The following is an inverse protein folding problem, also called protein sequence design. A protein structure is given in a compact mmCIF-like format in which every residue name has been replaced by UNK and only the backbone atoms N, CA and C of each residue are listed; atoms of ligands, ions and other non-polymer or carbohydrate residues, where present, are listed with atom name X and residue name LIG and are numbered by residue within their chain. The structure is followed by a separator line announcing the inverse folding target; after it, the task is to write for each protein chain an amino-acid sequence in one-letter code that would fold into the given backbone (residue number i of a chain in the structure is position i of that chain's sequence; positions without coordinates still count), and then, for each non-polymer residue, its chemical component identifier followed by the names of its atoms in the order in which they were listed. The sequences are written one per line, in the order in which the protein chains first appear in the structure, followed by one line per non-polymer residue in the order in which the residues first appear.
data_IF_992537926002
#
_entry.id   IF_992537926002
#
_cell.length_a   1.000
_cell.length_b   1.000
_cell.length_c   1.000
_cell.angle_alpha   90.00
_cell.angle_beta   90.00
_cell.angle_gamma   90.00
#
_symmetry.space_group_name_H-M   'P 1'
#
loop_
_entity.id
_entity.type
_entity.pdbx_description
1 polymer ?
#
# COMPACT_ATOMS: atom_id res chain seq x y z
N UNK A 1 -22.46 -4.10 -9.02
CA UNK A 1 -21.93 -3.73 -7.90
C UNK A 1 -20.87 -2.39 -7.99
N UNK A 2 -20.28 -2.00 -7.29
CA UNK A 2 -18.97 -1.44 -7.25
C UNK A 2 -18.41 -1.51 -5.82
N UNK A 3 -17.11 -1.92 -5.50
CA UNK A 3 -17.08 -2.18 -4.19
C UNK A 3 -15.69 -0.70 -3.68
N UNK A 4 -15.88 -0.24 -3.03
CA UNK A 4 -14.44 0.48 -2.28
C UNK A 4 -13.21 0.29 -1.20
N UNK A 5 -12.19 0.53 -2.22
CA UNK A 5 -10.89 -0.15 -1.34
C UNK A 5 -10.31 1.14 -0.75
N UNK A 6 -10.11 1.72 0.26
CA UNK A 6 -9.66 2.23 1.32
C UNK A 6 -8.02 2.06 1.19
N UNK A 7 -7.19 2.47 0.11
CA UNK A 7 -5.52 2.50 0.75
C UNK A 7 -4.84 3.44 1.04
N UNK A 8 -4.19 3.12 2.69
CA UNK A 8 -3.57 3.75 3.33
C UNK A 8 -2.32 3.11 3.38
N UNK A 9 -0.96 3.78 3.67
CA UNK A 9 0.44 3.51 3.25
C UNK A 9 1.21 5.05 4.09
N UNK A 10 2.26 3.93 4.56
CA UNK A 10 3.81 4.78 5.01
C UNK A 10 2.98 5.53 6.22
N UNK A 11 2.32 4.83 7.27
CA UNK A 11 1.36 5.72 8.39
C UNK A 11 2.72 5.90 9.00
N UNK A 12 4.07 5.45 9.40
CA UNK A 12 4.76 5.30 9.86
C UNK A 12 4.88 5.94 11.68
N UNK A 13 3.63 5.04 12.25
CA UNK A 13 3.21 4.97 13.75
C UNK A 13 4.19 4.99 14.22
N UNK A 14 4.10 5.88 15.96
CA UNK A 14 4.95 6.01 16.88
C UNK A 14 4.80 5.12 18.11
N UNK A 15 5.28 4.58 18.35
CA UNK A 15 5.52 3.42 20.02
C UNK A 15 4.87 4.34 20.86
N UNK A 16 5.03 5.74 21.12
CA UNK A 16 4.22 6.50 22.28
C UNK A 16 3.48 7.29 21.62
N UNK A 17 2.77 8.07 22.32
CA UNK A 17 1.31 9.01 22.28
C UNK A 17 2.48 10.14 22.10
N UNK A 18 1.72 11.28 20.47
CA UNK A 18 2.56 12.42 21.18
C UNK A 18 3.67 12.41 20.47
N UNK A 19 4.59 11.61 20.11
CA UNK A 19 5.95 11.19 19.71
C UNK A 19 5.69 12.05 17.73
N UNK A 20 7.26 11.77 17.20
CA UNK A 20 7.14 12.29 16.07
C UNK A 20 8.00 11.98 15.18
N UNK A 21 7.60 11.39 14.10
CA UNK A 21 8.46 10.49 13.18
C UNK A 21 8.94 11.94 12.23
N UNK A 22 10.24 12.09 11.83
CA UNK A 22 11.29 13.20 10.98
C UNK A 22 9.95 14.56 10.92
N UNK A 23 9.69 14.76 12.70
CA UNK A 23 8.91 16.04 12.66
C UNK A 23 7.69 16.24 12.87
N UNK A 24 6.82 15.16 11.94
CA UNK A 24 5.66 15.14 12.10
C UNK A 24 4.94 14.47 12.92
N UNK A 25 3.51 14.58 13.08
CA UNK A 25 2.79 12.95 14.44
C UNK A 25 2.44 12.05 13.56
N UNK A 26 2.31 10.99 13.64
CA UNK A 26 1.60 10.26 12.87
C UNK A 26 0.32 10.27 12.97
N UNK A 27 -0.37 9.76 14.19
CA UNK A 27 -1.50 9.83 14.90
C UNK A 27 -2.41 11.15 14.33
N UNK A 28 -2.00 12.46 14.16
CA UNK A 28 -2.51 13.72 13.84
C UNK A 28 -2.65 13.88 12.39
N UNK A 29 -1.67 13.05 11.82
CA UNK A 29 -1.70 13.05 10.11
C UNK A 29 -3.06 11.83 9.72
N UNK A 30 -3.00 10.77 10.18
CA UNK A 30 -3.44 9.74 9.87
C UNK A 30 -5.06 10.40 10.13
N UNK A 31 -5.25 10.99 11.61
CA UNK A 31 -6.59 11.25 11.90
C UNK A 31 -7.08 12.65 11.21
N UNK A 32 -6.16 13.12 10.54
CA UNK A 32 -6.48 14.17 9.31
C UNK A 32 -7.33 13.55 7.83
N UNK A 33 -6.66 12.42 7.19
CA UNK A 33 -7.11 11.37 6.87
C UNK A 33 -8.47 10.75 6.55
N UNK A 34 -8.35 10.63 7.90
CA UNK A 34 -9.80 9.21 8.13
C UNK A 34 -11.07 10.51 8.07
N UNK A 35 -10.32 12.26 8.91
CA UNK A 35 -11.65 12.90 9.02
C UNK A 35 -12.31 12.98 7.12
N UNK A 36 -10.69 13.48 6.35
CA UNK A 36 -11.55 13.86 5.27
C UNK A 36 -12.22 12.67 4.16
N UNK A 37 -11.77 11.26 4.81
CA UNK A 37 -12.59 9.97 4.51
C UNK A 37 -13.95 10.40 4.81
N UNK A 38 -14.21 10.24 6.36
CA UNK A 38 -15.64 10.80 6.84
C UNK A 38 -16.53 11.66 6.37
N UNK A 39 -15.68 12.91 5.87
CA UNK A 39 -16.71 13.88 4.99
C UNK A 39 -16.77 13.39 3.14
N UNK A 40 -16.45 12.60 2.65
CA UNK A 40 -17.21 11.67 1.66
C UNK A 40 -17.99 10.97 1.85
N UNK A 41 -18.92 10.89 2.63
CA UNK A 41 -19.28 9.99 2.96
C UNK A 41 -19.68 9.28 2.68
N UNK A 42 -18.50 8.29 1.95
CA UNK A 42 -18.40 6.97 1.17
C UNK A 42 -18.03 5.73 2.62
N UNK A 43 -18.33 4.22 2.31
CA UNK A 43 -18.20 3.30 3.13
C UNK A 43 -17.03 2.48 2.16
N UNK A 44 -16.16 2.29 3.03
CA UNK A 44 -15.17 1.03 2.66
C UNK A 44 -15.63 -0.19 2.63
N UNK A 45 -15.58 -1.37 1.76
CA UNK A 45 -15.38 -2.41 1.76
C UNK A 45 -14.14 -3.00 2.31
N UNK A 46 -12.80 -3.06 2.00
CA UNK A 46 -12.27 -3.09 2.65
C UNK A 46 -10.77 -1.61 3.11
N UNK A 47 -10.24 -1.85 3.86
CA UNK A 47 -9.03 -1.23 4.20
C UNK A 47 -7.70 -1.95 3.57
N UNK A 48 -7.07 -1.45 2.62
CA UNK A 48 -5.53 -1.54 2.60
C UNK A 48 -4.56 -1.11 2.82
N UNK A 49 -3.69 -1.98 4.19
CA UNK A 49 -2.55 -1.13 4.37
C UNK A 49 -1.15 -1.88 3.53
N UNK A 50 -0.73 -0.69 3.14
CA UNK A 50 0.65 -0.95 1.96
C UNK A 50 1.79 -1.15 2.33
N UNK A 51 2.06 -1.34 4.13
CA UNK A 51 3.02 -1.43 4.64
C UNK A 51 3.69 0.02 5.47
N UNK A 52 4.66 -0.01 5.89
CA UNK A 52 5.04 1.26 6.84
C UNK A 52 4.30 1.37 7.79
N UNK A 53 3.47 0.11 8.34
CA UNK A 53 2.45 0.79 8.80
C UNK A 53 3.29 1.46 10.85
N UNK A 54 4.28 0.87 11.11
CA UNK A 54 4.97 1.27 12.14
C UNK A 54 6.21 2.11 11.44
N UNK A 55 6.87 2.78 12.31
CA UNK A 55 8.27 3.51 12.38
C UNK A 55 9.12 2.63 12.58
N UNK A 56 9.36 2.22 13.92
CA UNK A 56 10.55 0.88 14.54
C UNK A 56 9.80 -0.21 14.49
N UNK A 57 8.82 -0.59 14.20
CA UNK A 57 8.28 -2.08 14.08
C UNK A 57 7.87 -2.52 15.32
N UNK A 58 7.42 -1.39 16.65
CA UNK A 58 7.44 -1.84 18.19
C UNK A 58 5.89 -2.42 18.05
N UNK A 59 5.53 -3.44 19.05
CA UNK A 59 4.15 -3.42 19.25
C UNK A 59 2.73 -2.98 19.34
N UNK A 60 3.68 -1.71 20.36
CA UNK A 60 2.92 -0.78 20.95
C UNK A 60 2.26 0.18 19.16
N UNK A 61 3.07 0.45 18.61
CA UNK A 61 2.94 1.42 17.27
C UNK A 61 1.88 0.83 16.54
N UNK A 62 1.89 -0.67 16.34
CA UNK A 62 0.65 -1.51 15.78
C UNK A 62 -0.74 -1.11 16.48
N UNK A 63 -0.65 -2.02 17.45
CA UNK A 63 -1.80 -1.52 18.24
C UNK A 63 -2.20 -0.28 18.29
N UNK A 64 -1.74 1.10 18.48
CA UNK A 64 -2.21 2.06 18.29
C UNK A 64 -2.57 2.15 17.12
N UNK A 65 -2.02 2.50 15.73
CA UNK A 65 -2.83 2.31 13.99
C UNK A 65 -3.72 1.27 14.53
N UNK A 66 -3.63 0.21 15.01
CA UNK A 66 -4.95 -0.36 14.78
C UNK A 66 -6.37 -0.18 15.35
N UNK A 67 -6.14 0.54 17.30
CA UNK A 67 -6.94 1.57 17.33
C UNK A 67 -6.99 2.37 16.66
N UNK A 68 -6.63 3.53 16.20
CA UNK A 68 -7.05 4.86 14.97
C UNK A 68 -7.82 4.37 13.84
N UNK A 69 -7.45 2.81 13.47
CA UNK A 69 -8.26 2.34 11.88
C UNK A 69 -9.46 1.90 13.03
N UNK A 70 -9.91 1.45 13.76
CA UNK A 70 -11.09 0.98 14.26
C UNK A 70 -12.87 1.79 13.79
N UNK A 71 -12.54 2.93 13.66
CA UNK A 71 -13.44 3.66 13.32
C UNK A 71 -13.94 3.47 11.84
N UNK A 72 -13.43 2.98 11.14
CA UNK A 72 -14.17 2.85 9.92
C UNK A 72 -14.44 1.22 10.18
N UNK A 73 -14.27 0.31 10.94
CA UNK A 73 -15.53 -0.51 10.90
C UNK A 73 -15.24 -1.68 9.79
N UNK A 74 -14.36 -1.79 8.93
CA UNK A 74 -14.31 -2.43 7.62
C UNK A 74 -12.58 -3.39 7.99
N UNK A 75 -13.03 -4.43 7.03
CA UNK A 75 -11.89 -5.61 7.35
C UNK A 75 -10.72 -4.86 6.70
N UNK A 76 -9.69 -5.31 7.37
CA UNK A 76 -8.15 -5.13 6.70
C UNK A 76 -7.26 -5.90 6.63
N UNK A 77 -6.95 -5.96 4.99
CA UNK A 77 -5.66 -6.85 4.27
C UNK A 77 -4.50 -5.51 4.74
N UNK A 78 -3.42 -6.06 5.22
CA UNK A 78 -2.30 -5.49 5.83
C UNK A 78 -0.80 -6.49 5.48
N UNK A 79 0.26 -5.20 4.77
CA UNK A 79 1.44 -5.84 4.28
C UNK A 79 2.41 -5.27 5.12
N UNK A 80 3.59 -5.89 5.31
CA UNK A 80 4.88 -4.89 6.19
C UNK A 80 5.09 -4.18 4.70
N UNK A 81 5.75 -3.68 5.58
CA UNK A 81 6.76 -2.55 4.37
C UNK A 81 8.08 -2.96 5.03
N UNK A 82 9.77 -2.40 5.17
CA UNK A 82 10.41 -1.97 5.39
C UNK A 82 11.13 -1.77 6.78
N UNK A 83 9.85 -0.63 7.18
CA UNK A 83 10.04 -0.41 9.05
C UNK A 83 9.57 -1.58 9.73
N UNK A 84 8.50 -2.38 8.88
CA UNK A 84 7.55 -3.21 9.74
C UNK A 84 8.65 -4.33 10.40
N UNK A 85 7.87 -5.26 11.38
CA UNK A 85 8.23 -6.64 11.43
C UNK A 85 7.15 -7.53 10.75
N UNK A 86 6.72 -8.24 9.90
CA UNK A 86 5.79 -9.21 9.52
C UNK A 86 5.29 -9.70 10.45
N UNK A 87 5.90 -10.09 11.42
CA UNK A 87 4.94 -11.37 11.88
C UNK A 87 4.22 -10.12 13.16
N UNK A 88 4.78 -8.84 13.45
CA UNK A 88 3.56 -8.46 14.32
C UNK A 88 2.31 -7.50 13.57
N UNK A 89 2.80 -7.11 11.89
CA UNK A 89 1.64 -6.85 11.47
C UNK A 89 0.94 -7.99 11.14
N UNK A 90 1.24 -9.23 11.37
CA UNK A 90 0.25 -10.23 10.89
C UNK A 90 -0.23 -10.73 11.94
N UNK A 91 0.03 -10.50 13.64
CA UNK A 91 -0.36 -10.90 14.44
C UNK A 91 -1.85 -9.40 14.66
N UNK A 92 -1.24 -8.45 14.31
CA UNK A 92 -2.26 -7.14 14.39
C UNK A 92 -3.27 -7.14 13.55
N UNK A 93 -3.34 -7.27 12.60
CA UNK A 93 -4.22 -7.25 11.50
C UNK A 93 -5.00 -8.61 10.93
N UNK A 94 -4.08 -9.44 11.04
CA UNK A 94 -4.43 -10.84 10.52
C UNK A 94 -3.26 -11.24 9.15
N UNK A 95 -3.15 -12.51 9.10
CA UNK A 95 -2.16 -13.00 8.09
C UNK A 95 -2.50 -13.48 6.78
N UNK A 96 -3.80 -12.73 6.45
CA UNK A 96 -4.45 -12.88 5.39
C UNK A 96 -3.30 -12.50 3.95
N UNK A 97 -3.07 -13.25 3.48
CA UNK A 97 -2.28 -13.03 2.08
C UNK A 97 -3.87 -12.34 0.43
N UNK A 98 -4.58 -12.60 0.78
CA UNK A 98 -5.75 -12.66 -0.21
C UNK A 98 -7.11 -12.39 0.29
N UNK A 99 -8.13 -11.12 0.07
CA UNK A 99 -8.71 -10.42 0.41
C UNK A 99 -9.69 -10.72 -0.94
N UNK A 100 -10.96 -11.21 -0.77
CA UNK A 100 -12.19 -11.29 -1.95
C UNK A 100 -13.18 -9.84 -1.53
N UNK A 101 -13.20 -9.30 -2.41
CA UNK A 101 -13.91 -7.77 -1.78
C UNK A 101 -15.25 -8.31 -3.26
N UNK A 102 -16.39 -7.93 -3.29
CA UNK A 102 -17.18 -8.20 -4.69
C UNK A 102 -16.65 -9.11 -5.52
N UNK A 103 -16.71 -8.65 -6.69
CA UNK A 103 -15.99 -9.70 -7.81
C UNK A 103 -14.72 -9.77 -8.01
N UNK A 104 -13.97 -8.52 -7.38
CA UNK A 104 -12.58 -8.71 -7.12
C UNK A 104 -11.84 -9.56 -6.23
N UNK A 105 -10.66 -9.52 -6.57
CA UNK A 105 -9.71 -10.41 -5.27
C UNK A 105 -8.47 -9.46 -5.39
N UNK A 106 -7.70 -8.88 -3.61
CA UNK A 106 -6.42 -8.55 -3.87
C UNK A 106 -5.77 -8.99 -3.42
N UNK A 107 -4.77 -9.42 -4.32
CA UNK A 107 -3.11 -10.50 -3.49
C UNK A 107 -2.52 -9.43 -3.40
N UNK A 108 -2.03 -9.75 -2.01
CA UNK A 108 -1.15 -9.27 -0.97
C UNK A 108 0.62 -9.68 -1.17
N UNK A 109 1.13 -9.42 -1.13
CA UNK A 109 3.07 -9.66 -1.81
C UNK A 109 3.65 -9.16 -0.74
N UNK A 110 4.68 -9.84 0.46
CA UNK A 110 5.58 -8.97 0.97
C UNK A 110 6.86 -9.24 -0.14
N UNK A 111 6.90 -8.18 0.23
CA UNK A 111 8.35 -7.26 -0.85
C UNK A 111 9.47 -7.23 0.34
N UNK A 112 9.10 -7.01 1.64
CA UNK A 112 10.06 -6.72 2.59
C UNK A 112 10.91 -7.54 2.71
N UNK A 113 11.98 -6.98 3.25
CA UNK A 113 13.51 -8.25 3.70
C UNK A 113 14.14 -7.68 5.36
N UNK A 114 14.88 -8.19 6.20
CA UNK A 114 14.72 -7.86 7.18
C UNK A 114 16.03 -7.51 6.86
N UNK A 115 16.17 -5.93 7.78
CA UNK A 115 17.45 -4.66 7.95
C UNK A 115 17.70 -3.82 6.26
N UNK A 116 16.72 -4.62 5.64
CA UNK A 116 16.95 -3.69 3.96
C UNK A 116 15.92 -2.89 3.92
N UNK A 117 15.89 -1.52 3.16
CA UNK A 117 15.26 -0.72 2.81
C UNK A 117 14.40 -0.83 1.34
N UNK A 118 15.17 -1.81 0.73
CA UNK A 118 15.07 -2.30 -0.62
C UNK A 118 14.04 -3.24 -1.06
N UNK A 119 13.10 -3.48 -1.87
CA UNK A 119 12.55 -4.45 -1.69
C UNK A 119 13.34 -5.93 -2.55
N UNK A 120 12.16 -6.61 -2.88
CA UNK A 120 12.98 -8.27 -3.25
C UNK A 120 11.39 -9.26 -3.44
N UNK A 121 10.76 -9.08 -4.87
CA UNK A 121 9.48 -10.06 -5.12
C UNK A 121 10.70 -11.92 -5.94
N UNK A 122 10.07 -12.41 -5.03
CA UNK A 122 10.01 -13.52 -5.45
C UNK A 122 8.87 -14.28 -6.99
N UNK A 123 9.23 -13.84 -8.05
CA UNK A 123 8.73 -14.15 -9.48
C UNK A 123 7.69 -15.59 -9.76
N UNK A 124 8.66 -16.33 -9.36
CA UNK A 124 8.47 -17.78 -9.07
C UNK A 124 7.10 -18.08 -8.22
N UNK A 125 7.41 -17.77 -7.34
CA UNK A 125 6.05 -18.04 -6.20
C UNK A 125 5.15 -16.81 -5.84
N UNK A 126 5.60 -15.92 -6.98
CA UNK A 126 4.08 -15.06 -7.35
C UNK A 126 3.48 -15.60 -8.33
N UNK A 127 3.73 -16.37 -9.44
CA UNK A 127 3.69 -16.67 -10.54
C UNK A 127 2.53 -18.01 -9.94
N UNK A 128 3.37 -19.10 -9.46
CA UNK A 128 3.08 -20.14 -8.64
C UNK A 128 1.07 -19.79 -7.87
N UNK A 129 1.54 -18.55 -7.09
CA UNK A 129 0.27 -17.93 -6.41
C UNK A 129 -0.88 -18.06 -7.36
N UNK A 130 -0.58 -17.02 -8.42
CA UNK A 130 -1.62 -16.85 -9.13
C UNK A 130 -2.28 -17.47 -10.00
N UNK A 131 -1.51 -18.39 -10.66
CA UNK A 131 -1.74 -19.66 -11.65
C UNK A 131 -2.69 -20.76 -10.79
N UNK A 132 -2.78 -20.59 -9.35
CA UNK A 132 -3.37 -21.47 -8.87
C UNK A 132 -5.05 -21.20 -8.05
N UNK A 133 -4.90 -19.18 -8.65
CA UNK A 133 -6.19 -18.83 -9.12
C UNK A 133 -7.56 -18.66 -9.72
N UNK A 134 -8.30 -18.53 -9.57
CA UNK A 134 -9.46 -18.33 -11.13
C UNK A 134 -9.06 -17.08 -11.75
N UNK A 135 -9.62 -16.69 -13.01
CA UNK A 135 -9.68 -15.75 -13.25
C UNK A 135 -9.93 -14.35 -13.05
N UNK A 136 -10.53 -14.23 -11.51
CA UNK A 136 -12.01 -12.93 -11.79
C UNK A 136 -10.59 -11.94 -11.23
N UNK A 137 -11.33 -10.58 -11.85
CA UNK A 137 -10.27 -9.72 -11.97
C UNK A 137 -9.68 -9.20 -10.29
N UNK A 138 -8.16 -8.75 -10.35
CA UNK A 138 -7.22 -9.14 -9.34
C UNK A 138 -6.63 -7.58 -9.30
N UNK A 139 -6.13 -6.86 -7.87
CA UNK A 139 -5.45 -5.96 -8.07
C UNK A 139 -4.12 -7.08 -6.82
N UNK A 140 -2.80 -6.88 -7.63
CA UNK A 140 -2.09 -7.04 -6.60
C UNK A 140 -1.29 -5.74 -5.70
N UNK A 141 -1.35 -6.11 -4.38
CA UNK A 141 -0.31 -4.84 -3.60
C UNK A 141 0.89 -5.48 -3.16
N UNK A 142 1.52 -4.67 -3.06
CA UNK A 142 3.22 -5.08 -2.68
C UNK A 142 3.34 -3.49 -1.87
N UNK A 143 4.19 -4.06 -1.05
CA UNK A 143 4.72 -2.34 -0.63
C UNK A 143 5.81 -1.69 -1.52
N UNK A 144 7.11 -2.22 -1.55
CA UNK A 144 8.04 -1.49 -2.90
C UNK A 144 7.47 -1.55 -4.44
N UNK A 145 7.37 -0.43 -4.95
CA UNK A 145 6.75 -0.39 -5.81
C UNK A 145 7.63 -1.12 -7.22
N UNK A 146 7.19 -1.73 -7.98
CA UNK A 146 7.97 -2.01 -9.41
C UNK A 146 8.50 -1.24 -10.07
N UNK A 147 8.17 0.34 -10.17
CA UNK A 147 8.91 1.52 -10.96
C UNK A 147 8.91 2.50 -9.68
N UNK A 148 9.89 3.54 -10.18
CA UNK A 148 10.06 4.41 -9.05
C UNK A 148 11.19 5.55 -10.42
N UNK A 149 10.81 6.65 -10.20
CA UNK A 149 11.85 7.51 -10.57
C UNK A 149 13.51 8.03 -9.84
N UNK A 150 13.33 7.54 -8.72
CA UNK A 150 14.33 7.57 -7.93
C UNK A 150 15.36 6.23 -8.30
N UNK A 151 16.74 6.26 -8.43
CA UNK A 151 17.77 5.88 -9.17
C UNK A 151 18.77 5.39 -7.40
N UNK A 152 18.22 5.83 -6.31
CA UNK A 152 18.69 5.40 -4.93
C UNK A 152 17.93 3.91 -4.98
N UNK A 153 19.32 3.28 -4.42
CA UNK A 153 18.65 2.06 -4.22
C UNK A 153 17.88 1.33 -3.13
N UNK A 154 17.54 1.94 -2.03
CA UNK A 154 16.49 1.93 -1.18
C UNK A 154 15.66 2.13 -1.96
N UNK A 155 14.97 2.36 -2.44
CA UNK A 155 13.70 2.46 -3.24
C UNK A 155 13.60 2.14 -4.71
N UNK A 156 14.00 1.37 -4.54
CA UNK A 156 14.23 -0.19 -5.78
C UNK A 156 13.44 -1.45 -5.43
N UNK A 157 12.87 -1.92 -6.15
CA UNK A 157 12.44 -3.57 -6.12
C UNK A 157 13.03 -4.83 -7.12
N UNK A 158 13.64 -5.06 -6.39
CA UNK A 158 14.85 -6.15 -6.78
C UNK A 158 13.79 -7.20 -7.96
N UNK A 159 13.73 -7.33 -9.11
CA UNK A 159 12.86 -8.69 -10.03
C UNK A 159 11.84 -7.82 -10.27
N UNK A 160 11.60 -6.53 -10.41
CA UNK A 160 10.70 -5.76 -11.04
C UNK A 160 10.57 -5.50 -12.33
N UNK A 161 11.29 -5.68 -13.38
CA UNK A 161 11.34 -6.09 -14.61
C UNK A 161 10.40 -7.51 -15.22
N UNK A 162 11.27 -8.49 -14.34
CA UNK A 162 10.82 -9.56 -14.23
C UNK A 162 9.29 -10.18 -13.85
N UNK A 163 8.64 -9.15 -12.27
CA UNK A 163 7.71 -9.13 -12.01
C UNK A 163 6.36 -8.66 -12.90
N UNK A 164 6.95 -7.25 -13.38
CA UNK A 164 5.95 -6.71 -14.14
C UNK A 164 5.59 -7.75 -15.69
N UNK A 165 6.27 -8.70 -16.37
CA UNK A 165 6.12 -9.15 -17.17
C UNK A 165 5.09 -10.42 -16.89
N UNK A 166 5.54 -11.18 -15.90
CA UNK A 166 4.77 -12.30 -14.88
C UNK A 166 3.37 -11.84 -14.90
N UNK A 167 2.98 -10.57 -14.32
CA UNK A 167 1.97 -9.94 -14.16
C UNK A 167 1.13 -9.73 -15.42
N UNK A 168 1.51 -8.80 -16.65
CA UNK A 168 1.11 -8.60 -17.63
C UNK A 168 0.95 -9.95 -18.38
N UNK A 169 1.11 -10.80 -18.43
CA UNK A 169 1.14 -12.54 -18.74
C UNK A 169 -0.48 -12.81 -18.45
N UNK A 170 -0.62 -11.98 -17.48
CA UNK A 170 -2.14 -12.31 -16.57
C UNK A 170 -3.37 -11.64 -17.04
N UNK A 171 -4.49 -11.57 -18.06
CA UNK A 171 -4.85 -10.57 -18.11
C UNK A 171 -6.03 -10.04 -17.05
N UNK A 172 -6.01 -11.06 -15.86
CA UNK A 172 -6.99 -11.21 -14.95
C UNK A 172 -6.49 -10.28 -13.77
N UNK A 173 -5.17 -9.71 -13.95
CA UNK A 173 -4.21 -9.01 -13.24
C UNK A 173 -4.38 -7.58 -13.83
N UNK A 174 -5.31 -6.57 -13.20
CA UNK A 174 -5.92 -5.11 -13.67
C UNK A 174 -4.74 -4.49 -13.13
N UNK A 175 -4.54 -4.32 -11.96
CA UNK A 175 -3.46 -3.07 -11.02
C UNK A 175 -2.17 -3.90 -10.07
N UNK A 176 -1.14 -2.97 -9.94
CA UNK A 176 -0.33 -3.25 -8.85
C UNK A 176 -0.52 -1.43 -8.16
N UNK A 177 -1.09 -1.84 -6.56
CA UNK A 177 -0.81 -0.86 -5.71
C UNK A 177 0.13 -1.07 -4.99
N UNK A 178 0.71 0.20 -4.60
CA UNK A 178 2.02 0.30 -3.79
C UNK A 178 2.05 1.24 -3.12
N UNK A 179 2.71 1.27 -1.92
CA UNK A 179 3.68 2.09 -1.27
C UNK A 179 5.05 2.84 -1.09
N UNK A 180 5.55 2.81 -0.14
CA UNK A 180 6.70 3.14 0.09
C UNK A 180 7.79 4.37 -0.60
N UNK A 181 7.41 5.43 -1.84
CA UNK A 181 7.64 6.43 -2.39
C UNK A 181 6.98 7.38 -1.63
N UNK A 182 6.07 7.40 -0.46
CA UNK A 182 5.50 8.62 -0.41
C UNK A 182 4.55 9.34 -0.99
N UNK A 183 4.86 8.74 -2.48
CA UNK A 183 4.14 9.59 -3.83
C UNK A 183 2.95 9.22 -4.27
N UNK A 184 1.98 9.75 -4.72
CA UNK A 184 0.51 9.29 -5.89
C UNK A 184 1.42 9.74 -7.15
N UNK A 185 1.44 8.03 -7.33
CA UNK A 185 1.35 8.48 -9.03
C UNK A 185 0.71 7.16 -9.75
N UNK A 186 0.52 7.39 -10.86
CA UNK A 186 -0.27 6.34 -11.73
C UNK A 186 0.63 6.42 -13.09
N UNK A 187 0.69 5.10 -13.23
CA UNK A 187 1.50 4.68 -14.46
C UNK A 187 1.32 3.52 -15.17
N UNK A 188 0.95 3.54 -16.86
CA UNK A 188 0.83 2.60 -17.61
C UNK A 188 1.82 1.41 -17.64
N UNK A 189 1.61 0.61 -17.05
CA UNK A 189 2.89 -0.74 -17.36
C UNK A 189 2.47 -1.46 -18.27
N UNK A 190 3.42 -2.24 -18.47
CA UNK A 190 3.21 -3.48 -19.40
C UNK A 190 2.18 -3.95 -19.97
N UNK A 191 1.76 -3.98 -21.26
CA UNK A 191 0.10 -4.54 -21.94
C UNK A 191 -1.11 -3.81 -20.93
N UNK A 192 -1.30 -4.41 -20.27
CA UNK A 192 -3.09 -3.07 -19.57
C UNK A 192 -2.99 -3.02 -18.02
N UNK A 193 -2.02 -3.48 -17.75
CA UNK A 193 -1.56 -3.24 -16.06
C UNK A 193 -1.71 -1.76 -16.11
N UNK A 194 -2.58 -1.17 -14.73
CA UNK A 194 -2.04 0.26 -14.37
C UNK A 194 -1.26 -0.08 -12.95
N UNK A 195 -0.28 0.90 -12.48
CA UNK A 195 0.58 1.13 -11.66
C UNK A 195 0.31 2.34 -10.86
N UNK A 196 0.29 2.09 -10.09
CA UNK A 196 -0.45 2.69 -8.84
C UNK A 196 0.19 2.52 -7.65
N UNK A 197 0.82 3.89 -7.20
CA UNK A 197 1.56 4.31 -5.80
C UNK A 197 0.37 5.35 -4.82
N UNK A 198 0.63 4.97 -3.53
CA UNK A 198 -0.30 5.29 -2.70
C UNK A 198 0.47 6.83 -1.88
N UNK A 199 -0.19 7.90 -1.84
CA UNK A 199 0.69 8.63 -1.06
C UNK A 199 1.07 8.28 0.49
N UNK A 200 1.65 8.62 1.28
CA UNK A 200 1.58 8.23 2.47
C UNK A 200 0.91 9.38 3.53
N UNK A 201 0.04 8.69 4.71
CA UNK A 201 -0.37 9.56 5.19
C UNK A 201 0.10 10.66 6.31
N UNK A 202 1.38 10.46 6.27
CA UNK A 202 3.02 11.15 7.46
C UNK A 202 3.01 12.04 6.56
N UNK A 203 3.86 11.56 5.51
CA UNK A 203 4.93 12.77 5.05
C UNK A 203 4.71 12.46 3.19
N UNK A 204 5.31 13.60 2.19
CA UNK A 204 5.62 13.43 1.12
C UNK A 204 7.05 13.37 1.15
N UNK A 205 7.12 12.56 -0.19
CA UNK A 205 9.10 12.04 -0.10
C UNK A 205 8.83 12.75 -1.66
N UNK A 206 9.88 13.44 -1.56
CA UNK A 206 10.49 13.96 -3.37
C UNK A 206 11.16 13.40 -3.54
N UNK A 207 11.46 12.67 -4.88
CA UNK A 207 12.67 11.66 -5.43
C UNK A 207 13.43 12.36 -6.68
N UNK A 208 14.57 12.61 -6.56
CA UNK A 208 15.81 13.37 -7.51
C UNK A 208 16.83 12.41 -7.83
N UNK A 209 16.74 11.52 -8.66
CA UNK A 209 17.98 10.69 -8.98
C UNK A 209 17.92 9.85 -7.63
N UNK A 210 19.45 9.98 -7.02
CA UNK A 210 20.07 9.48 -5.87
C UNK A 210 19.78 10.18 -4.95
N UNK A 211 19.21 11.18 -4.81
CA UNK A 211 18.53 12.20 -3.85
C UNK A 211 17.27 12.33 -3.55
N UNK A 212 16.89 12.61 -2.14
CA UNK A 212 15.31 12.14 -1.53
C UNK A 212 15.32 14.24 -1.00
N UNK A 213 13.77 14.09 -1.19
CA UNK A 213 13.92 15.22 0.29
C UNK A 213 12.28 14.90 1.04
N UNK A 214 12.58 14.55 2.20
CA UNK A 214 11.16 14.53 3.32
C UNK A 214 10.71 15.76 3.32
N UNK A 215 9.29 15.92 3.78
CA UNK A 215 8.50 16.99 3.36
C UNK A 215 8.44 17.55 2.22
N UNK A 216 8.29 17.29 1.11
CA UNK A 216 8.10 17.99 0.26
C UNK A 216 6.79 18.76 -0.20
N UNK A 217 6.75 19.82 -0.99
CA UNK A 217 5.30 20.20 -0.47
C UNK A 217 4.53 19.86 -1.84
N UNK A 218 4.07 18.13 -1.22
CA UNK A 218 3.28 17.22 -1.68
C UNK A 218 2.06 16.71 -0.90
N UNK A 219 0.93 16.75 -1.33
CA UNK A 219 -0.39 15.87 -0.29
C UNK A 219 0.10 15.07 0.02
N UNK A 220 -0.30 14.74 1.34
CA UNK A 220 -0.36 13.32 2.31
C UNK A 220 -1.77 13.07 1.86
N UNK A 221 -2.26 11.53 2.38
CA UNK A 221 -3.69 11.01 2.10
C UNK A 221 -3.49 9.67 2.11
N UNK A 222 -4.41 9.11 1.24
CA UNK A 222 -4.79 8.02 1.13
C UNK A 222 -5.25 7.54 -0.63
N UNK A 223 -5.31 6.77 -1.30
CA UNK A 223 -5.82 6.29 -2.43
C UNK A 223 -7.10 5.08 -2.36
N UNK A 224 -7.98 5.63 -3.04
CA UNK A 224 -9.62 5.08 -3.21
C UNK A 224 -9.62 4.65 -4.56
N UNK A 225 -9.26 3.21 -4.21
CA UNK A 225 -10.19 2.30 -5.46
C UNK A 225 -11.44 1.91 -5.49
N UNK A 226 -12.16 2.29 -6.78
CA UNK A 226 -13.83 1.83 -6.86
C UNK A 226 -13.53 0.97 -8.10
N UNK A 227 -13.96 -0.47 -7.67
CA UNK A 227 -13.69 -1.66 -8.28
C UNK A 227 -15.46 -2.66 -9.04
N UNK A 228 -15.34 -2.31 -10.46
CA UNK A 228 -16.68 -2.14 -9.99
C UNK A 228 -17.24 -4.10 -10.69
N UNK A 229 -18.08 -4.51 -11.05
CA UNK A 229 -18.24 -6.20 -11.39
C UNK A 229 -17.94 -6.33 -12.35
N UNK A 230 -18.41 -5.59 -13.57
CA UNK A 230 -17.19 -5.90 -15.36
C UNK A 230 -15.84 -6.11 -15.26
N UNK A 231 -15.28 -5.85 -14.53
CA UNK A 231 -13.59 -5.73 -14.55
C UNK A 231 -12.77 -4.45 -14.29
N UNK A 232 -13.57 -3.24 -14.49
CA UNK A 232 -13.17 -1.81 -15.02
C UNK A 232 -12.99 -1.34 -13.24
N UNK A 233 -11.99 -0.43 -12.75
CA UNK A 233 -12.01 0.48 -12.15
C UNK A 233 -11.81 1.99 -12.45
N UNK A 234 -11.96 2.40 -11.14
CA UNK A 234 -11.08 3.95 -10.93
C UNK A 234 -10.61 4.22 -9.36
N UNK A 235 -9.68 5.33 -10.08
CA UNK A 235 -8.68 5.55 -9.01
C UNK A 235 -8.88 6.76 -8.67
N UNK A 236 -8.27 7.20 -7.69
CA UNK A 236 -8.56 8.84 -6.89
C UNK A 236 -7.81 8.64 -5.94
N UNK A 237 -6.80 9.96 -5.56
CA UNK A 237 -6.12 10.62 -4.53
C UNK A 237 -7.26 11.08 -3.19
N UNK A 238 -7.51 11.07 -2.15
CA UNK A 238 -7.76 11.26 -0.85
C UNK A 238 -6.69 12.41 -0.65
N UNK A 239 -6.91 13.47 -0.15
CA UNK A 239 -6.03 14.42 -0.08
C UNK A 239 -6.28 15.13 1.43
N UNK A 240 -5.42 15.43 2.34
CA UNK A 240 -5.74 15.32 3.62
C UNK A 240 -4.08 16.40 4.11
#
# INVERSE_FOLDING_TARGET
MTVTVLQISDTHFAATDGETVSGYQPATRLAAVLAAWAATGEIADLVLLTGDDADDGSPDAYTRLAAALAVLDTPILALAGNHDVAEAVTETFGGAEIAEVGAWRIVGLDSSRPNQSHGTVDVTAVCELLDALDDRPTVVAIHHPPVTRSTNAMFQLTGAPEFLDALAARPHVRAVVSGHLHEAFEYDGPGHLALLGCPSTLMAISHEGETYTIGADAPTGARILRLADDGSFTSSILQA
#
